data_IF_707497361427
#
_entry.id   IF_707497361427
#
_cell.length_a   1.000
_cell.length_b   1.000
_cell.length_c   1.000
_cell.angle_alpha   90.00
_cell.angle_beta   90.00
_cell.angle_gamma   90.00
#
_symmetry.space_group_name_H-M   'P 1'
#
loop_
_entity.id
_entity.type
_entity.pdbx_description
1 polymer ?
#
# COMPACT_ATOMS: atom_id res chain seq x y z
N UNK A 1 8.35 -38.01 49.70
CA UNK A 1 9.11 -38.68 50.22
C UNK A 1 10.17 -38.02 51.11
N UNK A 2 11.22 -36.37 50.66
CA UNK A 2 11.26 -35.71 51.16
C UNK A 2 11.08 -35.49 52.76
N UNK A 3 9.34 -34.97 52.48
CA UNK A 3 8.89 -34.38 53.76
C UNK A 3 8.22 -35.62 54.69
N UNK A 4 8.31 -36.95 54.30
CA UNK A 4 8.50 -37.86 54.85
C UNK A 4 9.29 -38.11 55.84
N UNK A 5 10.61 -38.27 55.22
CA UNK A 5 11.61 -37.88 56.35
C UNK A 5 11.74 -37.16 56.96
N UNK A 6 11.17 -35.94 57.09
CA UNK A 6 11.60 -35.01 58.02
C UNK A 6 10.05 -35.27 58.52
N UNK A 7 9.40 -35.39 58.83
CA UNK A 7 8.12 -35.88 59.51
C UNK A 7 8.34 -36.85 60.44
N UNK A 8 8.94 -38.47 60.23
CA UNK A 8 9.21 -39.58 60.67
C UNK A 8 10.10 -39.12 62.41
N UNK A 9 9.40 -39.93 63.05
CA UNK A 9 10.02 -39.63 64.61
C UNK A 9 11.24 -41.15 64.59
N UNK A 10 11.66 -41.53 63.78
CA UNK A 10 12.54 -42.75 63.49
C UNK A 10 14.23 -41.79 63.44
N UNK A 11 14.44 -41.81 64.02
CA UNK A 11 15.76 -41.63 64.39
C UNK A 11 17.06 -42.21 63.09
N UNK A 12 17.22 -42.30 62.03
CA UNK A 12 17.92 -42.82 60.86
C UNK A 12 19.63 -42.14 61.06
N UNK A 13 20.27 -42.71 61.16
CA UNK A 13 21.88 -42.62 61.69
C UNK A 13 22.43 -42.11 60.04
N UNK A 14 23.32 -41.48 60.16
CA UNK A 14 23.68 -40.85 58.80
C UNK A 14 23.05 -40.43 57.66
N UNK A 15 21.70 -39.87 58.06
CA UNK A 15 20.91 -39.52 56.64
C UNK A 15 21.10 -38.00 56.19
N UNK A 16 21.92 -37.12 56.53
CA UNK A 16 22.63 -35.82 56.40
C UNK A 16 23.85 -36.26 55.73
N UNK A 17 24.42 -37.15 56.13
CA UNK A 17 25.80 -37.50 55.38
C UNK A 17 26.19 -38.39 54.72
N UNK A 18 25.33 -39.44 54.04
CA UNK A 18 25.34 -40.41 53.66
C UNK A 18 24.67 -40.47 52.31
N UNK A 19 23.49 -39.38 52.34
CA UNK A 19 22.69 -39.42 51.36
C UNK A 19 22.50 -37.95 50.61
N UNK A 20 23.11 -38.49 49.59
CA UNK A 20 23.67 -37.22 48.52
C UNK A 20 22.43 -37.17 47.62
N UNK A 21 22.26 -36.26 46.80
CA UNK A 21 21.40 -35.92 45.46
C UNK A 21 22.23 -36.21 44.88
N UNK A 22 22.16 -37.63 43.72
CA UNK A 22 22.66 -37.43 42.48
C UNK A 22 22.24 -37.05 41.33
N UNK A 23 21.10 -36.73 41.07
CA UNK A 23 19.63 -36.19 39.95
C UNK A 23 19.14 -35.14 40.86
N UNK A 24 18.89 -33.79 40.26
CA UNK A 24 19.61 -33.39 39.24
C UNK A 24 20.92 -32.70 39.39
N UNK A 25 21.58 -32.64 38.54
CA UNK A 25 23.04 -32.25 38.30
C UNK A 25 23.64 -30.75 39.20
N UNK A 26 22.80 -29.95 38.71
CA UNK A 26 22.79 -28.49 39.26
C UNK A 26 22.41 -28.41 40.87
N UNK A 27 22.15 -29.82 41.43
CA UNK A 27 22.11 -30.01 42.93
C UNK A 27 22.63 -31.61 43.21
N UNK A 28 23.95 -31.53 42.86
CA UNK A 28 24.69 -32.87 43.10
C UNK A 28 25.31 -32.82 44.36
N UNK A 29 25.33 -33.81 45.34
CA UNK A 29 26.47 -33.48 46.43
C UNK A 29 25.55 -32.77 47.58
N UNK A 30 24.55 -32.63 47.44
CA UNK A 30 23.52 -31.56 48.50
C UNK A 30 23.11 -32.50 49.44
N UNK A 31 22.63 -32.49 50.47
CA UNK A 31 21.69 -32.91 51.20
C UNK A 31 19.82 -33.28 50.67
N UNK A 32 19.57 -34.67 51.05
CA UNK A 32 18.27 -34.52 50.37
C UNK A 32 17.45 -33.64 51.22
N UNK A 33 17.60 -33.37 52.31
CA UNK A 33 16.64 -32.10 53.49
C UNK A 33 16.64 -31.12 52.95
N UNK A 34 17.76 -30.77 52.50
CA UNK A 34 17.81 -29.01 52.12
C UNK A 34 17.05 -29.01 50.40
N UNK A 35 16.32 -30.02 49.82
CA UNK A 35 16.08 -29.61 48.39
C UNK A 35 14.10 -29.29 48.85
N UNK A 36 13.65 -28.29 48.27
CA UNK A 36 12.84 -27.38 48.78
C UNK A 36 12.00 -27.84 47.00
N UNK A 37 10.81 -28.66 47.59
CA UNK A 37 10.20 -28.81 45.93
C UNK A 37 9.44 -27.40 45.28
N UNK A 38 9.21 -26.46 46.28
CA UNK A 38 8.51 -25.03 45.47
C UNK A 38 9.65 -24.52 44.65
N UNK A 39 11.00 -24.52 44.38
CA UNK A 39 11.80 -24.16 43.71
C UNK A 39 11.70 -24.82 42.22
N UNK A 40 11.05 -26.03 42.08
CA UNK A 40 11.05 -26.20 40.52
C UNK A 40 9.92 -25.97 39.90
N UNK A 41 8.74 -25.64 40.74
CA UNK A 41 7.35 -25.34 40.42
C UNK A 41 7.24 -23.59 40.30
N UNK A 42 7.94 -22.96 40.98
CA UNK A 42 8.10 -21.74 41.07
C UNK A 42 8.82 -20.86 39.54
N UNK A 43 10.06 -21.67 38.99
CA UNK A 43 10.75 -21.27 38.27
C UNK A 43 9.94 -21.93 36.57
N UNK A 44 10.09 -23.18 36.75
CA UNK A 44 9.25 -23.62 35.41
C UNK A 44 7.55 -23.87 35.67
N UNK A 45 7.25 -23.78 36.57
CA UNK A 45 6.10 -23.21 36.49
C UNK A 45 5.32 -22.41 35.75
N UNK A 46 6.32 -20.91 36.34
CA UNK A 46 6.18 -19.44 35.99
C UNK A 46 5.87 -19.10 34.54
N UNK A 47 7.29 -19.86 34.24
CA UNK A 47 7.34 -19.14 32.70
C UNK A 47 6.40 -20.01 31.93
N UNK A 48 6.52 -21.29 31.84
CA UNK A 48 5.47 -22.49 31.43
C UNK A 48 4.08 -21.72 31.16
N UNK A 49 3.92 -21.04 32.52
CA UNK A 49 2.22 -20.40 32.41
C UNK A 49 2.05 -19.08 31.62
N UNK A 50 3.47 -18.31 31.74
CA UNK A 50 3.41 -17.10 30.81
C UNK A 50 3.56 -17.38 28.87
N UNK A 51 4.14 -18.43 28.93
CA UNK A 51 4.34 -18.88 27.48
C UNK A 51 3.03 -19.82 26.84
N UNK A 52 2.56 -20.68 27.80
CA UNK A 52 1.21 -21.37 27.26
C UNK A 52 0.08 -19.78 27.20
N UNK A 53 0.15 -18.89 28.73
CA UNK A 53 -0.76 -17.78 28.55
C UNK A 53 -0.63 -16.78 27.34
N UNK A 54 0.89 -16.59 27.12
CA UNK A 54 1.24 -15.82 25.72
C UNK A 54 0.88 -16.60 23.91
N UNK A 55 0.78 -17.58 24.23
CA UNK A 55 0.51 -18.77 22.81
C UNK A 55 -0.89 -18.66 22.47
N UNK A 56 -1.56 -18.96 23.79
CA UNK A 56 -3.44 -19.15 23.23
C UNK A 56 -3.97 -17.72 23.66
N UNK A 57 -3.38 -16.27 24.04
CA UNK A 57 -3.84 -15.12 23.52
C UNK A 57 -3.32 -14.95 21.80
N UNK A 58 -2.36 -15.43 21.48
CA UNK A 58 -2.19 -14.54 19.68
C UNK A 58 -2.79 -15.78 19.28
N UNK A 59 -3.07 -16.98 19.62
CA UNK A 59 -3.79 -17.69 18.95
C UNK A 59 -5.15 -17.48 18.75
N UNK A 60 -5.62 -17.11 19.89
CA UNK A 60 -7.04 -16.37 19.76
C UNK A 60 -7.57 -15.39 19.00
N UNK A 61 -6.63 -14.46 19.57
CA UNK A 61 -6.87 -12.40 18.97
C UNK A 61 -6.46 -12.62 17.47
N UNK A 62 -5.39 -13.06 16.91
CA UNK A 62 -5.05 -13.36 15.55
C UNK A 62 -6.13 -13.41 14.74
N UNK A 63 -6.63 -14.75 14.72
CA UNK A 63 -7.81 -15.12 14.02
C UNK A 63 -9.03 -13.80 14.06
N UNK A 64 -9.23 -13.60 15.18
CA UNK A 64 -10.32 -12.56 15.36
C UNK A 64 -10.12 -11.31 15.38
N UNK A 65 -8.92 -10.72 14.74
CA UNK A 65 -8.38 -9.39 14.29
C UNK A 65 -8.59 -9.42 12.73
N UNK A 66 -7.83 -10.77 11.94
CA UNK A 66 -7.73 -11.52 10.91
C UNK A 66 -9.35 -10.95 10.71
N UNK A 67 -10.50 -11.78 10.84
CA UNK A 67 -11.71 -11.89 10.49
C UNK A 67 -12.57 -10.25 10.68
N UNK A 68 -12.31 -9.64 12.12
CA UNK A 68 -12.68 -8.41 11.81
C UNK A 68 -12.62 -7.65 10.91
N UNK A 69 -11.16 -7.28 11.18
CA UNK A 69 -10.66 -6.24 10.16
C UNK A 69 -9.73 -6.51 9.31
N UNK A 70 -9.21 -7.97 8.87
CA UNK A 70 -8.66 -8.29 7.39
C UNK A 70 -8.79 -7.90 6.52
N UNK A 71 -10.29 -7.44 5.83
CA UNK A 71 -10.24 -6.19 4.72
C UNK A 71 -9.71 -4.98 4.92
N UNK A 72 -9.99 -4.30 6.15
CA UNK A 72 -9.85 -3.05 6.23
C UNK A 72 -8.19 -3.20 6.53
N UNK A 73 -7.29 -3.79 6.94
CA UNK A 73 -5.98 -4.20 6.79
C UNK A 73 -5.18 -4.03 5.41
N UNK A 74 -5.92 -4.89 4.78
CA UNK A 74 -5.87 -5.27 3.43
C UNK A 74 -6.11 -3.97 2.57
N UNK A 75 -7.04 -3.14 3.04
CA UNK A 75 -7.19 -1.79 2.17
C UNK A 75 -6.65 -1.24 2.70
N UNK A 76 -5.83 -0.85 4.14
CA UNK A 76 -5.20 0.15 4.59
C UNK A 76 -3.72 0.06 3.81
N UNK A 77 -3.27 -1.38 3.86
CA UNK A 77 -1.87 -2.33 3.13
C UNK A 77 -1.88 -1.44 1.83
N UNK A 78 -3.13 -1.90 1.06
CA UNK A 78 -2.72 -1.60 -0.51
C UNK A 78 -2.97 0.03 -0.74
N UNK A 79 -3.22 0.50 0.21
CA UNK A 79 -3.26 2.64 -0.06
C UNK A 79 -2.28 2.85 0.28
N UNK A 80 -1.29 2.27 1.16
CA UNK A 80 -0.04 2.42 1.92
C UNK A 80 1.00 1.72 0.97
N UNK A 81 0.86 0.70 0.32
CA UNK A 81 1.71 0.57 -0.94
C UNK A 81 1.38 1.29 -2.29
N UNK A 82 0.55 1.59 -2.71
CA UNK A 82 0.06 2.62 -3.62
C UNK A 82 0.80 3.78 -3.39
N UNK A 83 0.50 4.04 -2.16
CA UNK A 83 1.20 5.68 -1.60
C UNK A 83 2.97 5.52 -1.79
N UNK A 84 3.41 4.36 -1.08
CA UNK A 84 4.73 4.15 -1.04
C UNK A 84 5.94 3.89 -2.20
N UNK A 85 5.02 2.96 -3.11
CA UNK A 85 5.81 3.11 -4.52
C UNK A 85 5.35 4.33 -5.32
N UNK A 86 5.15 5.32 -4.57
CA UNK A 86 4.45 6.54 -5.41
C UNK A 86 3.03 6.24 -6.83
N UNK A 87 2.17 6.86 -6.99
CA UNK A 87 1.61 6.76 -7.81
C UNK A 87 2.57 7.22 -9.07
N UNK A 88 3.41 6.56 -9.32
CA UNK A 88 4.59 5.42 -10.79
C UNK A 88 3.49 5.51 -11.42
N UNK A 89 2.42 6.05 -12.22
CA UNK A 89 1.62 5.84 -13.74
C UNK A 89 2.52 4.56 -13.95
N UNK A 90 1.72 3.18 -14.14
CA UNK A 90 1.72 2.43 -14.65
C UNK A 90 3.09 2.84 -15.80
N UNK A 91 4.23 2.52 -15.31
CA UNK A 91 5.28 2.12 -16.05
C UNK A 91 4.99 1.23 -17.45
N UNK A 92 3.84 1.41 -18.12
CA UNK A 92 3.74 -0.06 -19.07
C UNK A 92 2.81 0.42 -19.66
N UNK A 93 3.61 1.02 -21.01
CA UNK A 93 3.32 0.84 -22.52
C UNK A 93 4.30 2.01 -23.46
N UNK A 94 4.74 3.20 -22.60
CA UNK A 94 4.68 3.66 -23.77
C UNK A 94 5.94 5.34 -23.23
N UNK A 95 7.15 4.91 -23.73
CA UNK A 95 8.04 5.79 -23.39
C UNK A 95 8.26 6.38 -24.86
N UNK A 96 7.19 6.42 -25.73
CA UNK A 96 7.28 7.16 -26.97
C UNK A 96 6.55 8.54 -27.21
N UNK A 97 5.26 8.82 -26.42
CA UNK A 97 5.01 9.83 -26.43
C UNK A 97 5.70 10.85 -25.87
N UNK A 98 5.38 12.00 -27.04
CA UNK A 98 5.88 13.05 -26.87
C UNK A 98 5.46 14.01 -25.38
N UNK A 99 4.06 14.01 -25.60
CA UNK A 99 3.38 14.79 -24.33
C UNK A 99 2.38 13.86 -23.42
N UNK A 100 1.79 14.33 -22.28
CA UNK A 100 1.42 13.65 -21.28
C UNK A 100 -0.02 13.11 -21.77
N UNK A 101 -0.70 14.60 -22.33
CA UNK A 101 -2.30 14.74 -23.00
C UNK A 101 -2.14 15.45 -24.28
N UNK A 102 -3.29 15.51 -25.34
CA UNK A 102 -3.34 16.31 -25.79
C UNK A 102 -4.46 16.78 -25.28
N UNK A 103 -5.18 18.53 -25.75
CA UNK A 103 -6.34 19.32 -25.36
C UNK A 103 -7.22 19.65 -26.48
N UNK A 104 -8.50 19.06 -27.05
CA UNK A 104 -9.14 19.62 -27.50
C UNK A 104 -10.36 20.32 -27.20
N UNK A 105 -10.60 21.85 -27.71
CA UNK A 105 -11.19 22.41 -26.99
C UNK A 105 -11.78 23.31 -28.54
N UNK A 106 -12.97 23.95 -28.49
CA UNK A 106 -13.44 24.88 -29.42
C UNK A 106 -12.85 26.01 -28.82
N UNK A 107 -12.03 26.33 -29.88
CA UNK A 107 -11.20 28.11 -30.26
C UNK A 107 -12.05 28.92 -30.82
N UNK A 108 -13.53 28.60 -31.00
CA UNK A 108 -14.51 30.03 -31.60
C UNK A 108 -14.66 30.03 -30.27
N UNK A 109 -14.71 29.94 -28.97
CA UNK A 109 -15.75 29.99 -28.17
C UNK A 109 -14.72 30.64 -27.26
N UNK A 110 -14.52 32.13 -26.92
CA UNK A 110 -13.24 32.92 -26.45
C UNK A 110 -13.63 32.38 -24.82
N UNK A 111 -14.35 32.23 -23.96
CA UNK A 111 -15.05 31.96 -22.35
C UNK A 111 -14.02 30.68 -22.28
N UNK A 112 -14.10 29.44 -22.86
CA UNK A 112 -13.38 28.06 -23.23
C UNK A 112 -11.76 28.77 -23.14
N UNK A 113 -11.65 29.30 -24.56
CA UNK A 113 -10.35 29.38 -24.83
C UNK A 113 -9.60 29.98 -23.35
N UNK A 114 -9.73 31.53 -23.22
CA UNK A 114 -9.60 32.03 -21.92
C UNK A 114 -9.28 31.55 -20.65
N UNK A 115 -9.99 30.08 -20.50
CA UNK A 115 -10.23 29.10 -19.44
C UNK A 115 -8.85 27.75 -19.67
N UNK A 116 -8.93 27.96 -20.90
CA UNK A 116 -8.11 26.83 -21.24
C UNK A 116 -6.54 27.22 -20.94
N UNK A 117 -6.26 28.38 -21.57
CA UNK A 117 -4.89 29.31 -21.55
C UNK A 117 -3.98 29.92 -20.02
N UNK A 118 -5.46 30.19 -19.14
CA UNK A 118 -4.76 30.99 -18.10
C UNK A 118 -5.33 30.20 -16.55
N UNK A 119 -6.21 28.81 -16.84
CA UNK A 119 -6.75 27.97 -15.72
C UNK A 119 -5.97 26.92 -16.07
N UNK A 120 -6.32 25.74 -17.09
CA UNK A 120 -5.65 24.35 -17.30
C UNK A 120 -4.68 24.54 -17.16
N UNK A 121 -3.58 25.19 -18.39
CA UNK A 121 -2.21 24.94 -18.52
C UNK A 121 -1.47 25.45 -17.25
N UNK A 122 -2.07 26.62 -16.52
CA UNK A 122 -1.21 27.49 -15.64
C UNK A 122 -1.29 25.98 -14.12
N UNK A 123 -2.34 25.65 -14.18
CA UNK A 123 -2.27 24.14 -13.02
C UNK A 123 -1.72 23.17 -13.51
N UNK A 124 -1.67 22.47 -14.71
CA UNK A 124 -1.01 21.32 -14.85
C UNK A 124 0.25 21.40 -15.39
N UNK A 125 0.76 22.58 -16.24
CA UNK A 125 2.21 22.63 -16.59
C UNK A 125 3.08 23.32 -15.37
N UNK A 126 2.68 24.42 -14.74
CA UNK A 126 3.33 25.26 -13.67
C UNK A 126 2.87 25.16 -12.03
N UNK A 127 1.33 25.08 -11.58
CA UNK A 127 1.23 25.06 -10.06
C UNK A 127 1.49 23.43 -9.64
N UNK A 128 1.20 22.42 -10.60
CA UNK A 128 0.97 21.25 -9.94
C UNK A 128 2.44 20.63 -9.35
N UNK A 129 2.46 19.91 -8.14
CA UNK A 129 3.64 18.79 -7.43
C UNK A 129 4.08 18.31 -8.71
N UNK A 130 3.41 17.89 -9.95
CA UNK A 130 3.99 17.04 -11.32
C UNK A 130 3.78 18.29 -12.45
N UNK A 131 4.78 18.25 -13.13
CA UNK A 131 4.69 19.28 -14.27
C UNK A 131 4.22 18.19 -15.82
N UNK A 132 2.89 18.10 -16.13
CA UNK A 132 2.44 17.86 -17.25
C UNK A 132 2.93 18.46 -18.71
N UNK A 133 3.35 17.73 -19.42
CA UNK A 133 3.63 18.19 -21.16
C UNK A 133 2.31 18.48 -21.63
N UNK A 134 1.30 19.36 -22.10
CA UNK A 134 0.28 19.35 -22.91
C UNK A 134 0.76 19.86 -24.57
N UNK A 135 -0.02 18.94 -25.31
CA UNK A 135 -0.13 19.56 -26.75
C UNK A 135 -1.53 20.24 -26.97
N UNK A 136 -1.59 21.62 -27.70
CA UNK A 136 -2.27 22.30 -28.12
C UNK A 136 -2.47 22.47 -29.38
N UNK A 137 -3.95 22.63 -30.24
CA UNK A 137 -4.01 22.84 -31.81
C UNK A 137 -3.28 24.08 -31.72
N UNK A 138 -3.56 25.29 -31.27
CA UNK A 138 -3.23 26.52 -31.84
C UNK A 138 -1.74 26.79 -31.27
N UNK A 139 -0.91 26.01 -30.82
CA UNK A 139 0.41 26.27 -29.97
C UNK A 139 1.51 25.23 -30.52
N UNK A 140 0.54 23.99 -30.58
CA UNK A 140 1.79 23.13 -30.96
C UNK A 140 1.83 22.27 -32.40
N UNK A 141 1.00 22.83 -33.49
CA UNK A 141 0.53 22.72 -34.88
C UNK A 141 1.75 22.64 -35.65
N UNK A 142 2.25 21.86 -36.55
CA UNK A 142 3.71 22.74 -37.40
C UNK A 142 3.07 23.13 -38.63
N UNK A 143 2.62 24.66 -38.67
CA UNK A 143 2.73 24.95 -40.26
C UNK A 143 3.40 24.18 -41.50
N UNK A 144 2.16 24.10 -42.56
CA UNK A 144 2.70 23.63 -43.89
C UNK A 144 2.50 22.02 -43.67
N UNK A 145 2.15 20.95 -42.51
CA UNK A 145 0.89 20.23 -42.56
C UNK A 145 -0.43 20.40 -42.85
N UNK A 146 -1.13 19.62 -43.00
CA UNK A 146 -2.55 19.67 -42.98
C UNK A 146 -3.14 19.39 -41.74
N UNK A 147 -3.95 19.75 -41.72
CA UNK A 147 -4.98 20.01 -40.08
C UNK A 147 -5.40 18.38 -39.77
N UNK A 148 -5.61 17.75 -40.54
CA UNK A 148 -5.86 16.11 -40.25
C UNK A 148 -4.72 16.11 -40.08
N UNK A 149 -3.29 15.52 -40.62
CA UNK A 149 -2.34 14.89 -40.26
C UNK A 149 -1.25 15.76 -38.87
N UNK A 150 -1.85 17.10 -38.47
CA UNK A 150 -1.64 17.96 -37.21
C UNK A 150 -2.23 16.92 -36.40
N UNK A 151 -3.43 16.78 -36.44
CA UNK A 151 -4.25 16.17 -35.60
C UNK A 151 -4.20 14.44 -35.31
N UNK A 152 -3.64 13.75 -36.15
CA UNK A 152 -3.11 12.72 -35.93
C UNK A 152 -1.84 12.52 -35.47
N UNK A 153 -1.35 13.26 -35.62
CA UNK A 153 0.38 13.40 -34.57
C UNK A 153 0.24 13.54 -33.13
N UNK A 154 -1.05 14.57 -32.94
CA UNK A 154 -0.98 14.69 -31.84
C UNK A 154 -1.69 13.82 -31.06
N UNK A 155 -3.35 13.15 -31.43
CA UNK A 155 -3.40 12.06 -30.93
C UNK A 155 -2.63 11.25 -30.58
N UNK A 156 -1.67 10.72 -31.77
CA UNK A 156 -0.84 9.80 -31.49
C UNK A 156 0.52 9.94 -31.11
N UNK A 157 0.86 10.64 -30.87
CA UNK A 157 2.25 11.00 -29.89
C UNK A 157 1.91 11.67 -28.37
N UNK A 158 0.46 11.79 -28.00
CA UNK A 158 0.11 12.18 -27.11
C UNK A 158 -0.83 10.61 -25.71
N UNK A 159 -0.16 10.11 -24.40
CA UNK A 159 -0.85 9.31 -24.24
C UNK A 159 -2.03 9.17 -23.62
N UNK A 160 -2.77 10.97 -23.36
CA UNK A 160 -4.16 10.51 -23.07
C UNK A 160 -4.75 11.96 -24.44
N UNK A 161 -5.71 11.93 -24.35
CA UNK A 161 -6.37 12.80 -25.02
C UNK A 161 -7.48 13.30 -24.03
N UNK A 162 -7.77 14.35 -24.14
CA UNK A 162 -8.67 15.48 -23.17
C UNK A 162 -9.71 16.42 -23.74
N UNK A 163 -10.99 16.48 -23.48
CA UNK A 163 -11.87 16.73 -24.38
C UNK A 163 -12.79 17.85 -23.45
N UNK A 164 -12.79 19.08 -23.87
CA UNK A 164 -13.07 20.12 -23.44
C UNK A 164 -14.21 20.24 -23.77
N UNK A 165 -15.70 20.44 -23.38
CA UNK A 165 -16.83 20.33 -23.90
C UNK A 165 -17.71 21.93 -23.32
N UNK A 166 -18.06 22.51 -23.76
CA UNK A 166 -18.90 23.84 -23.79
C UNK A 166 -20.47 23.89 -24.29
N UNK A 167 -21.36 24.13 -23.72
CA UNK A 167 -22.42 24.77 -24.22
C UNK A 167 -22.15 25.50 -25.55
N UNK A 168 -22.81 25.54 -26.44
CA UNK A 168 -22.63 26.24 -27.62
C UNK A 168 -23.02 27.61 -27.17
N UNK A 169 -22.28 28.70 -27.94
CA UNK A 169 -22.62 30.33 -27.24
C UNK A 169 -24.07 30.38 -27.86
N UNK A 170 -24.18 29.90 -28.95
CA UNK A 170 -25.84 30.30 -30.10
C UNK A 170 -26.95 29.38 -29.72
N UNK A 171 -26.87 28.14 -28.94
CA UNK A 171 -28.24 27.14 -28.85
C UNK A 171 -28.25 26.30 -29.91
N UNK A 172 -27.04 26.48 -31.29
CA UNK A 172 -26.94 25.19 -31.83
C UNK A 172 -25.88 24.36 -31.56
N UNK A 173 -25.87 23.04 -31.10
CA UNK A 173 -25.32 22.21 -31.64
C UNK A 173 -24.21 21.56 -32.36
N UNK A 174 -23.38 22.73 -32.93
CA UNK A 174 -22.76 22.31 -33.49
C UNK A 174 -21.12 22.27 -33.14
N UNK A 175 -21.11 20.80 -33.08
CA UNK A 175 -19.52 20.42 -32.27
C UNK A 175 -18.78 20.72 -33.39
N UNK A 176 -17.63 21.70 -32.89
CA UNK A 176 -16.26 21.30 -34.18
C UNK A 176 -15.65 19.97 -34.69
N UNK A 177 -15.95 20.53 -36.03
CA UNK A 177 -15.44 19.38 -36.68
C UNK A 177 -14.32 18.67 -36.20
N UNK A 178 -12.88 19.61 -35.61
CA UNK A 178 -11.94 18.51 -35.58
C UNK A 178 -12.20 17.79 -34.00
N UNK A 179 -12.83 18.62 -33.17
CA UNK A 179 -13.32 17.55 -31.80
C UNK A 179 -13.89 16.38 -32.25
N UNK A 180 -14.55 16.48 -33.32
CA UNK A 180 -15.19 15.40 -33.81
C UNK A 180 -14.62 14.36 -34.53
N UNK A 181 -13.74 14.96 -35.37
CA UNK A 181 -12.88 13.88 -35.87
C UNK A 181 -11.85 13.39 -34.90
N UNK A 182 -11.23 13.96 -34.15
CA UNK A 182 -10.67 13.92 -32.78
C UNK A 182 -11.08 12.47 -32.14
N UNK A 183 -12.26 12.57 -31.88
CA UNK A 183 -13.11 11.55 -30.91
C UNK A 183 -13.12 10.41 -32.02
N UNK A 184 -13.00 10.35 -33.32
CA UNK A 184 -13.14 8.91 -33.95
C UNK A 184 -11.81 8.30 -33.74
N UNK A 185 -10.77 9.58 -33.87
CA UNK A 185 -9.33 8.81 -33.77
C UNK A 185 -9.03 8.15 -32.65
N UNK A 186 -9.15 8.24 -31.66
CA UNK A 186 -9.05 7.83 -30.45
C UNK A 186 -10.03 6.96 -29.64
N UNK A 187 -11.68 6.80 -30.40
CA UNK A 187 -11.63 5.11 -30.73
C UNK A 187 -11.48 4.28 -31.40
N UNK A 188 -10.64 4.68 -32.96
CA UNK A 188 -9.91 3.78 -33.34
C UNK A 188 -8.65 3.45 -32.62
N UNK A 189 -7.93 3.72 -31.80
CA UNK A 189 -6.63 3.26 -30.80
C UNK A 189 -7.11 2.23 -29.68
N UNK A 190 -8.71 2.59 -29.46
CA UNK A 190 -8.91 1.82 -28.29
C UNK A 190 -9.51 0.34 -28.78
N UNK A 191 -9.77 0.15 -30.02
CA UNK A 191 -10.10 -0.83 -30.78
C UNK A 191 -8.88 -1.99 -31.37
#
# INVERSE_FOLDING_TARGET
>A
FADFLRTTPVQIPYLTTYIHCEFPESKQGQSILSMDKRSCQDIYGSLAFLTCFFLSVTFTVLPLLKHLYGWDMWYCLQVFWAGYKGYSQLAGADSQHLYDAFVVFDTRNQAVRDWVYNELIVNLETSGYRRFSLCLEERDWIPGLSCIENLHNAVYNSGKTVFVLSSGFNGGETVNGVIRQAFFLVQQQLL
#
